data_IF_932088243868
#
_entry.id   IF_932088243868
#
_cell.length_a   1.000
_cell.length_b   1.000
_cell.length_c   1.000
_cell.angle_alpha   90.00
_cell.angle_beta   90.00
_cell.angle_gamma   90.00
#
_symmetry.space_group_name_H-M   'P 1'
#
loop_
_entity.id
_entity.type
_entity.pdbx_description
1 polymer ?
#
# COMPACT_ATOMS: atom_id res chain seq x y z
N UNK A 1 35.18 -8.28 39.90
CA UNK A 1 33.62 -7.28 39.74
C UNK A 1 34.04 -6.39 38.62
N UNK A 2 35.12 -6.05 37.50
CA UNK A 2 35.49 -4.85 36.70
C UNK A 2 34.70 -5.47 35.69
N UNK A 3 34.81 -6.55 35.15
CA UNK A 3 34.37 -7.25 34.15
C UNK A 3 32.93 -7.45 33.90
N UNK A 4 32.13 -7.45 34.78
CA UNK A 4 30.59 -7.20 34.62
C UNK A 4 29.89 -6.18 34.42
N UNK A 5 30.58 -5.24 34.83
CA UNK A 5 29.80 -3.77 34.41
C UNK A 5 30.31 -3.05 33.41
N UNK A 6 31.62 -4.20 32.42
CA UNK A 6 31.46 -3.17 31.19
C UNK A 6 30.36 -4.19 30.02
N UNK A 7 29.94 -5.74 30.62
CA UNK A 7 28.62 -6.37 30.03
C UNK A 7 27.55 -5.81 30.24
N UNK A 8 27.08 -4.56 30.96
CA UNK A 8 26.18 -3.96 30.97
C UNK A 8 25.98 -2.76 30.08
N UNK A 9 27.18 -2.04 29.30
CA UNK A 9 27.16 -0.90 29.27
C UNK A 9 27.09 -1.55 27.67
N UNK A 10 27.50 -2.52 26.86
CA UNK A 10 27.22 -2.99 25.34
C UNK A 10 25.88 -3.23 25.03
N UNK A 11 24.69 -3.16 26.22
CA UNK A 11 23.61 -3.15 25.53
C UNK A 11 22.59 -2.22 25.32
N UNK A 12 22.62 -1.00 25.81
CA UNK A 12 22.19 0.29 25.43
C UNK A 12 22.86 0.64 24.19
N UNK A 13 23.57 0.07 23.07
CA UNK A 13 23.94 0.79 22.20
C UNK A 13 23.51 -0.29 20.85
N UNK A 14 22.98 -1.51 21.39
CA UNK A 14 22.24 -2.63 20.24
C UNK A 14 20.61 -2.46 19.79
N UNK A 15 19.86 -1.34 19.74
CA UNK A 15 19.00 -1.47 19.09
C UNK A 15 19.42 -0.98 17.49
N UNK A 16 19.07 -2.28 17.16
CA UNK A 16 18.46 -2.49 15.27
C UNK A 16 17.55 -1.15 15.22
N UNK A 17 18.08 -0.17 14.16
CA UNK A 17 17.21 0.79 13.76
C UNK A 17 16.62 -0.59 12.97
N UNK A 18 15.39 -1.03 13.11
CA UNK A 18 14.15 -1.69 12.30
C UNK A 18 13.64 -0.58 11.66
N UNK A 19 14.72 -0.87 10.19
CA UNK A 19 14.58 -0.72 8.67
C UNK A 19 13.29 -1.65 8.66
N UNK A 20 11.98 -1.66 8.73
CA UNK A 20 11.14 -2.52 8.21
C UNK A 20 11.15 -2.23 6.80
N UNK A 21 10.71 -3.03 6.00
CA UNK A 21 10.23 -2.76 4.34
C UNK A 21 9.04 -1.76 4.82
N UNK A 22 8.98 -0.25 4.42
CA UNK A 22 8.24 0.57 4.88
C UNK A 22 6.71 -0.29 3.78
N UNK A 23 5.62 -0.04 4.54
CA UNK A 23 4.49 -0.62 3.79
C UNK A 23 4.66 0.64 2.42
N UNK A 24 4.10 0.07 1.41
CA UNK A 24 3.99 0.95 -0.14
C UNK A 24 1.95 1.64 -0.23
N UNK A 25 2.10 2.53 -0.33
CA UNK A 25 1.07 3.24 -0.86
C UNK A 25 0.96 2.68 -2.35
N UNK A 26 -0.34 1.87 -2.98
CA UNK A 26 -0.49 2.01 -4.22
C UNK A 26 -1.92 2.27 -4.42
N UNK A 27 -1.80 3.29 -5.86
CA UNK A 27 -2.91 4.07 -6.21
C UNK A 27 -3.28 3.72 -7.83
N UNK A 28 -4.61 3.12 -7.86
CA UNK A 28 -4.55 3.09 -9.50
C UNK A 28 -5.67 4.70 -9.48
N UNK A 29 -5.57 5.58 -10.38
CA UNK A 29 -6.72 6.49 -10.68
C UNK A 29 -6.51 6.74 -12.49
N UNK A 30 -8.08 6.84 -12.77
CA UNK A 30 -8.28 6.66 -14.06
C UNK A 30 -9.59 7.59 -13.91
N UNK A 31 -10.29 7.56 -15.21
CA UNK A 31 -11.95 8.48 -15.56
C UNK A 31 -12.68 7.04 -16.11
N UNK A 32 -13.35 7.07 -15.11
CA UNK A 32 -14.76 6.10 -15.40
C UNK A 32 -16.12 7.00 -15.25
N UNK A 33 -17.25 5.82 -15.48
CA UNK A 33 -18.56 5.99 -14.93
C UNK A 33 -18.73 4.82 -14.62
N UNK A 34 -20.36 4.85 -13.68
CA UNK A 34 -21.02 4.21 -12.71
C UNK A 34 -21.74 4.66 -11.38
N UNK A 35 -21.63 3.70 -10.51
CA UNK A 35 -22.69 4.11 -9.68
C UNK A 35 -22.12 3.14 -7.80
N UNK A 36 -22.56 4.14 -7.14
CA UNK A 36 -22.36 4.20 -5.95
C UNK A 36 -23.62 3.91 -4.72
N UNK A 37 -23.55 2.70 -4.19
CA UNK A 37 -25.09 2.43 -3.45
C UNK A 37 -26.66 3.28 -4.01
N UNK A 38 -25.87 3.29 -5.68
CA UNK A 38 -27.40 3.18 -6.86
C UNK A 38 -27.09 4.81 -6.83
N UNK A 39 -26.40 5.62 -6.38
CA UNK A 39 -25.87 7.31 -7.26
C UNK A 39 -25.04 7.16 -8.39
N UNK A 40 -25.26 7.19 -9.23
CA UNK A 40 -24.65 7.65 -10.45
C UNK A 40 -23.54 8.79 -10.40
N UNK A 41 -22.17 7.91 -11.08
CA UNK A 41 -21.15 9.04 -11.44
C UNK A 41 -20.74 8.97 -13.29
N UNK A 42 -21.08 9.80 -13.74
CA UNK A 42 -20.60 9.86 -15.27
C UNK A 42 -18.91 10.53 -15.91
N UNK A 43 -17.77 10.02 -16.45
CA UNK A 43 -17.05 10.65 -16.61
C UNK A 43 -15.93 11.62 -15.67
N UNK A 44 -16.01 10.67 -14.37
CA UNK A 44 -15.86 11.44 -13.13
C UNK A 44 -14.12 10.79 -12.68
N UNK A 45 -13.25 11.43 -12.11
CA UNK A 45 -11.75 10.89 -12.40
C UNK A 45 -12.20 10.01 -10.53
N UNK A 46 -11.76 8.83 -10.88
CA UNK A 46 -11.62 8.06 -9.61
C UNK A 46 -10.67 7.37 -9.05
N UNK A 47 -10.14 7.17 -7.89
CA UNK A 47 -9.01 6.82 -7.52
C UNK A 47 -9.47 5.84 -6.27
N UNK A 48 -8.67 4.71 -6.14
CA UNK A 48 -8.60 3.77 -5.74
C UNK A 48 -7.24 3.67 -4.94
N UNK A 49 -7.11 3.30 -3.15
CA UNK A 49 -5.93 3.84 -2.44
C UNK A 49 -6.24 2.04 -1.69
N UNK A 50 -4.62 1.18 -2.11
CA UNK A 50 -4.39 0.31 -1.43
C UNK A 50 -3.00 0.91 -0.26
N UNK A 51 -2.81 0.49 0.64
CA UNK A 51 -1.65 0.29 1.55
C UNK A 51 -1.60 -1.37 1.95
N UNK A 52 -0.35 -1.89 1.44
CA UNK A 52 0.21 -3.17 1.76
C UNK A 52 1.43 -3.26 2.09
N UNK A 53 2.22 -4.31 2.75
CA UNK A 53 3.56 -4.12 2.89
C UNK A 53 4.77 -5.59 2.07
N UNK A 54 5.17 -4.88 1.27
CA UNK A 54 5.92 -5.53 -0.10
C UNK A 54 6.26 -6.76 0.64
N UNK A 55 6.85 -7.01 2.18
CA UNK A 55 7.71 -7.96 2.61
C UNK A 55 6.65 -9.03 2.92
N UNK A 56 5.26 -8.92 2.82
CA UNK A 56 4.32 -10.20 2.78
C UNK A 56 3.74 -10.70 1.35
N UNK A 57 4.62 -10.22 0.36
CA UNK A 57 4.69 -10.88 -1.24
C UNK A 57 4.03 -12.41 -1.31
N UNK A 58 2.86 -12.85 -1.57
CA UNK A 58 3.11 -14.19 -1.93
C UNK A 58 2.90 -14.55 -4.08
N UNK A 59 3.88 -14.99 -3.86
CA UNK A 59 4.09 -15.85 -5.39
C UNK A 59 3.01 -16.97 -5.60
N UNK A 60 2.89 -16.87 -6.76
CA UNK A 60 1.55 -17.48 -6.89
C UNK A 60 2.13 -18.74 -7.81
N UNK A 61 3.04 -18.38 -8.28
CA UNK A 61 3.64 -18.96 -9.69
C UNK A 61 3.25 -18.88 -11.27
N UNK A 62 3.58 -18.89 -12.02
CA UNK A 62 3.63 -18.18 -13.66
C UNK A 62 3.56 -16.77 -13.72
N UNK A 63 4.64 -16.29 -13.38
CA UNK A 63 4.91 -14.70 -13.10
C UNK A 63 3.30 -14.20 -12.08
N UNK A 64 2.80 -14.82 -11.36
CA UNK A 64 1.73 -14.19 -11.33
C UNK A 64 2.11 -13.83 -9.02
N UNK A 65 1.85 -12.53 -9.09
CA UNK A 65 2.25 -12.31 -7.34
C UNK A 65 0.87 -11.30 -7.03
N UNK A 66 0.87 -11.34 -5.47
CA UNK A 66 -0.18 -10.72 -4.92
C UNK A 66 0.48 -10.52 -3.35
N UNK A 67 -0.38 -9.11 -2.94
CA UNK A 67 -0.16 -8.48 -1.60
C UNK A 67 -1.80 -8.35 -1.23
N UNK A 68 -2.15 -9.01 0.23
CA UNK A 68 -3.28 -8.51 0.53
C UNK A 68 -2.81 -7.01 1.25
N UNK A 69 -4.05 -5.96 0.96
CA UNK A 69 -4.15 -4.52 1.35
C UNK A 69 -3.75 -5.05 3.63
N UNK A 70 -2.96 -3.72 3.90
CA UNK A 70 -3.21 -3.91 5.24
C UNK A 70 -4.39 -3.29 6.14
N UNK A 71 -4.91 -2.66 5.49
CA UNK A 71 -5.91 -1.78 5.41
C UNK A 71 -7.03 -1.72 4.87
N UNK A 72 -8.63 -1.71 4.65
CA UNK A 72 -9.43 -1.45 3.44
C UNK A 72 -9.07 -0.53 2.69
N UNK A 73 -9.27 -1.01 1.45
CA UNK A 73 -8.96 0.10 0.48
C UNK A 73 -10.22 1.10 0.25
N UNK A 74 -9.46 2.12 0.05
CA UNK A 74 -10.24 3.59 -0.13
C UNK A 74 -10.35 3.59 -1.40
N UNK A 75 -11.51 4.39 -1.91
CA UNK A 75 -12.00 4.89 -3.19
C UNK A 75 -12.36 6.22 -3.03
N UNK A 76 -12.15 7.09 -3.86
CA UNK A 76 -12.82 8.58 -4.28
C UNK A 76 -13.23 9.14 -5.54
N UNK A 77 -14.04 9.69 -5.65
CA UNK A 77 -14.65 9.74 -7.02
C UNK A 77 -14.97 11.44 -6.95
N UNK A 78 -13.88 11.98 -8.37
CA UNK A 78 -14.63 13.39 -8.30
C UNK A 78 -16.03 13.89 -8.46
N UNK A 79 -16.29 14.68 -7.61
CA UNK A 79 -17.82 15.30 -7.35
C UNK A 79 -18.45 14.93 -6.17
N UNK A 80 -17.86 13.86 -5.47
CA UNK A 80 -17.64 14.18 -3.86
C UNK A 80 -17.98 12.30 -3.18
N UNK A 81 -17.89 11.74 -4.00
CA UNK A 81 -18.53 10.51 -3.43
C UNK A 81 -17.57 9.70 -2.85
N UNK A 82 -16.94 9.24 -1.93
CA UNK A 82 -15.72 8.73 -1.35
C UNK A 82 -16.17 7.35 -0.15
N UNK A 83 -14.98 6.56 0.04
CA UNK A 83 -15.57 5.52 1.13
C UNK A 83 -14.32 4.35 0.53
N UNK A 84 -14.40 3.25 1.39
CA UNK A 84 -13.92 2.29 1.69
C UNK A 84 -14.60 0.93 1.17
N UNK A 85 -14.02 -0.19 0.15
CA UNK A 85 -14.36 -1.36 0.09
C UNK A 85 -14.17 -2.24 1.28
N UNK A 86 -15.87 -2.92 1.25
CA UNK A 86 -16.22 -4.16 2.58
C UNK A 86 -15.41 -5.42 2.23
N UNK A 87 -15.21 -5.66 0.84
CA UNK A 87 -15.00 -6.87 -0.11
C UNK A 87 -13.13 -7.24 0.31
N UNK A 88 -12.76 -8.08 0.46
CA UNK A 88 -11.76 -8.71 0.16
C UNK A 88 -10.91 -8.76 -1.12
N UNK A 89 -9.91 -7.33 -1.12
CA UNK A 89 -9.16 -7.14 -2.20
C UNK A 89 -7.99 -7.69 -1.73
N UNK A 90 -7.26 -7.81 -3.13
CA UNK A 90 -5.51 -8.07 -3.31
C UNK A 90 -4.95 -7.11 -4.12
N UNK A 91 -3.89 -6.67 -4.25
CA UNK A 91 -3.05 -6.23 -4.95
C UNK A 91 -2.43 -7.34 -6.31
N UNK A 92 -2.68 -7.03 -6.93
CA UNK A 92 -2.14 -8.20 -8.40
C UNK A 92 -1.33 -7.59 -9.31
N UNK A 93 -0.45 -8.31 -10.00
CA UNK A 93 0.18 -8.51 -10.68
C UNK A 93 0.66 -9.68 -11.69
N UNK A 94 0.07 -9.94 -13.24
CA UNK A 94 0.78 -11.21 -14.02
C UNK A 94 1.52 -10.63 -15.07
N UNK A 95 2.71 -11.14 -14.71
CA UNK A 95 3.82 -10.80 -15.24
C UNK A 95 3.17 -10.90 -16.81
N UNK A 96 3.09 -12.24 -17.24
CA UNK A 96 2.93 -12.86 -18.42
C UNK A 96 1.90 -12.33 -19.49
N UNK A 97 0.94 -11.38 -18.72
CA UNK A 97 0.00 -10.53 -19.41
C UNK A 97 0.32 -9.14 -18.99
N UNK A 98 1.07 -8.47 -18.54
CA UNK A 98 1.76 -7.32 -18.71
C UNK A 98 0.92 -6.32 -17.89
N UNK A 99 0.18 -7.15 -16.62
CA UNK A 99 -1.11 -6.36 -16.36
C UNK A 99 -0.74 -6.00 -14.75
N UNK A 100 -1.18 -5.40 -13.60
CA UNK A 100 -1.16 -4.98 -12.46
C UNK A 100 -2.35 -4.01 -11.97
N UNK A 101 -2.71 -4.18 -10.28
CA UNK A 101 -4.13 -3.66 -10.30
C UNK A 101 -4.71 -4.09 -8.90
N UNK A 102 -5.59 -3.94 -8.48
CA UNK A 102 -6.81 -4.33 -7.87
C UNK A 102 -7.46 -5.29 -8.11
N UNK A 103 -7.56 -6.41 -7.18
CA UNK A 103 -8.44 -7.65 -7.70
C UNK A 103 -9.52 -7.89 -6.12
N UNK A 104 -10.94 -8.37 -6.53
CA UNK A 104 -11.76 -8.60 -5.81
C UNK A 104 -11.56 -10.18 -5.51
N UNK A 105 -11.47 -10.69 -3.88
CA UNK A 105 -11.13 -12.26 -3.57
C UNK A 105 -12.50 -12.44 -3.45
N UNK A 106 -13.50 -11.52 -3.36
CA UNK A 106 -14.79 -12.02 -2.97
C UNK A 106 -15.47 -12.79 -3.87
N UNK A 107 -15.30 -11.97 -5.05
CA UNK A 107 -15.86 -12.44 -6.66
C UNK A 107 -15.13 -13.27 -7.40
N UNK A 108 -13.52 -13.03 -6.82
CA UNK A 108 -12.62 -13.45 -7.92
C UNK A 108 -13.01 -13.07 -9.41
N UNK A 109 -12.64 -11.34 -9.05
CA UNK A 109 -13.22 -10.46 -10.12
C UNK A 109 -12.36 -9.11 -10.37
N UNK A 110 -11.51 -8.99 -11.16
CA UNK A 110 -10.77 -7.72 -11.53
C UNK A 110 -11.63 -6.60 -11.57
N UNK A 111 -11.18 -5.86 -10.34
CA UNK A 111 -11.76 -4.49 -9.73
C UNK A 111 -11.54 -3.66 -10.90
N UNK A 112 -9.65 -3.29 -11.28
CA UNK A 112 -9.33 -2.80 -12.15
C UNK A 112 -7.97 -2.82 -12.11
N UNK A 113 -7.73 -3.13 -13.37
CA UNK A 113 -5.80 -3.66 -13.84
C UNK A 113 -5.65 -2.74 -14.45
N UNK A 114 -4.36 -2.23 -14.74
CA UNK A 114 -3.49 -1.54 -15.75
C UNK A 114 -3.33 -2.20 -16.37
N UNK A 115 -3.06 -2.32 -17.76
CA UNK A 115 -1.91 -3.01 -18.85
C UNK A 115 -0.43 -2.16 -19.39
N UNK A 116 0.34 -2.45 -19.10
CA UNK A 116 1.51 -1.95 -19.43
C UNK A 116 2.94 -2.62 -19.02
N UNK A 117 3.40 -2.89 -20.58
CA UNK A 117 4.93 -3.68 -20.42
C UNK A 117 5.51 -3.83 -19.41
N UNK A 118 5.90 -2.10 -18.55
CA UNK A 118 6.74 -1.98 -17.18
C UNK A 118 6.40 -3.25 -16.16
N UNK A 119 4.75 -4.11 -16.30
CA UNK A 119 4.94 -5.19 -15.90
C UNK A 119 5.51 -6.44 -15.72
N UNK A 120 5.88 -6.72 -16.75
CA UNK A 120 6.73 -7.46 -17.05
C UNK A 120 7.48 -8.27 -16.31
N UNK A 121 8.47 -7.55 -15.28
CA UNK A 121 8.74 -7.86 -14.34
C UNK A 121 8.45 -7.27 -13.10
N UNK A 122 7.36 -6.67 -13.00
CA UNK A 122 7.29 -5.80 -11.81
C UNK A 122 6.48 -7.19 -10.57
N UNK A 123 7.16 -7.35 -9.33
CA UNK A 123 6.52 -8.07 -7.97
C UNK A 123 6.32 -7.24 -6.79
N UNK A 124 5.23 -6.31 -7.58
CA UNK A 124 4.62 -5.05 -6.09
C UNK A 124 5.27 -4.17 -5.24
N UNK A 125 6.59 -4.18 -6.05
CA UNK A 125 7.53 -3.14 -5.48
C UNK A 125 7.31 -1.65 -5.30
N UNK A 126 8.20 -0.89 -5.10
CA UNK A 126 7.89 0.23 -5.66
C UNK A 126 7.38 0.87 -7.21
N UNK A 127 7.25 1.58 -7.76
CA UNK A 127 7.01 1.59 -9.19
C UNK A 127 6.45 3.36 -9.14
N UNK A 128 7.15 4.10 -10.53
CA UNK A 128 6.14 5.18 -10.77
C UNK A 128 4.71 5.29 -11.31
N UNK A 129 4.67 6.45 -11.71
CA UNK A 129 3.12 6.18 -12.17
C UNK A 129 3.59 5.66 -13.58
N UNK A 130 2.55 4.79 -13.63
CA UNK A 130 2.93 3.72 -14.57
C UNK A 130 1.16 3.47 -15.47
N UNK A 131 1.03 4.17 -16.93
CA UNK A 131 -0.32 4.31 -17.48
C UNK A 131 -0.56 3.63 -18.53
N UNK A 132 -1.74 2.87 -18.52
CA UNK A 132 -2.28 1.66 -20.04
C UNK A 132 -3.62 1.72 -19.55
N UNK A 133 -4.25 0.95 -20.51
CA UNK A 133 -5.83 0.63 -20.71
C UNK A 133 -6.41 0.05 -19.58
N UNK A 134 -7.27 -0.06 -19.04
CA UNK A 134 -8.09 -0.53 -17.97
C UNK A 134 -8.45 -1.77 -18.56
N UNK A 135 -8.58 -3.41 -17.47
CA UNK A 135 -9.17 -4.50 -17.69
C UNK A 135 -9.67 -4.11 -16.39
N UNK A 136 -11.21 -4.65 -16.16
CA UNK A 136 -11.81 -4.65 -15.12
C UNK A 136 -13.27 -5.53 -15.64
N UNK A 137 -14.18 -6.19 -14.52
CA UNK A 137 -15.23 -6.98 -14.59
C UNK A 137 -16.44 -5.69 -14.70
N UNK A 138 -17.37 -5.89 -15.55
CA UNK A 138 -18.32 -4.78 -15.59
C UNK A 138 -19.80 -5.95 -15.51
N UNK A 139 -20.52 -4.68 -14.31
CA UNK A 139 -22.32 -5.54 -13.78
C UNK A 139 -22.63 -5.55 -15.66
N UNK A 140 -22.46 -4.98 -16.62
CA UNK A 140 -23.53 -5.46 -17.77
C UNK A 140 -22.83 -6.19 -18.75
N UNK A 141 -21.83 -6.17 -18.96
CA UNK A 141 -21.38 -7.37 -19.48
C UNK A 141 -20.56 -8.83 -19.39
N UNK A 142 -20.69 -8.91 -18.29
CA UNK A 142 -19.60 -9.94 -17.84
C UNK A 142 -20.06 -10.98 -17.11
N UNK A 143 -20.81 -10.54 -15.93
CA UNK A 143 -21.59 -11.76 -15.23
C UNK A 143 -23.14 -11.33 -14.19
N UNK A 144 -23.35 -10.23 -15.02
CA UNK A 144 -24.42 -9.49 -14.22
C UNK A 144 -24.26 -9.30 -12.60
N UNK A 145 -23.22 -9.58 -11.72
CA UNK A 145 -22.59 -9.51 -10.41
C UNK A 145 -21.84 -9.07 -9.90
N UNK A 146 -21.07 -7.94 -11.02
CA UNK A 146 -19.64 -7.45 -10.72
C UNK A 146 -20.11 -5.74 -10.23
N UNK A 147 -20.62 -6.11 -8.90
CA UNK A 147 -20.92 -4.91 -7.87
C UNK A 147 -19.82 -5.01 -6.78
N UNK A 148 -18.93 -4.53 -6.87
CA UNK A 148 -18.11 -4.52 -5.12
C UNK A 148 -18.14 -3.98 -4.43
N UNK A 149 -18.70 -4.55 -2.98
CA UNK A 149 -18.91 -3.88 -1.47
C UNK A 149 -17.86 -2.99 -0.96
N UNK A 150 -19.00 -2.00 -0.55
CA UNK A 150 -18.06 -0.64 0.28
C UNK A 150 -19.64 -0.29 0.94
N UNK A 151 -18.98 0.79 2.61
CA UNK A 151 -19.47 1.17 3.47
C UNK A 151 -20.15 2.58 2.77
N UNK A 152 -20.63 2.61 1.54
CA UNK A 152 -21.48 3.33 0.79
C UNK A 152 -23.21 2.54 -0.08
N UNK A 153 -22.68 1.42 -0.15
CA UNK A 153 -23.49 0.40 -1.31
C UNK A 153 -22.07 -0.12 -2.04
N UNK A 154 -22.87 -1.00 -2.90
CA UNK A 154 -22.28 -1.76 -3.88
C UNK A 154 -22.15 -0.28 -5.08
N UNK A 155 -20.29 -0.42 -5.42
CA UNK A 155 -19.82 0.20 -6.49
C UNK A 155 -19.59 -0.53 -8.08
N UNK A 156 -20.35 -0.25 -8.66
CA UNK A 156 -20.73 -0.72 -10.04
C UNK A 156 -19.70 0.38 -11.04
N UNK A 157 -18.72 -0.72 -11.57
CA UNK A 157 -18.06 0.22 -12.35
C UNK A 157 -18.16 -0.40 -13.98
N UNK A 158 -19.16 0.78 -14.62
CA UNK A 158 -19.71 0.71 -16.13
C UNK A 158 -18.64 1.31 -17.36
N UNK A 159 -17.68 2.06 -17.02
CA UNK A 159 -16.58 2.06 -17.81
C UNK A 159 -15.49 2.98 -17.09
N UNK A 160 -14.46 2.60 -17.73
CA UNK A 160 -12.89 2.76 -17.06
C UNK A 160 -11.82 3.62 -18.62
N UNK A 161 -11.22 4.43 -18.75
CA UNK A 161 -10.79 4.76 -19.29
C UNK A 161 -9.49 4.47 -19.82
N UNK A 162 -7.82 5.17 -19.38
CA UNK A 162 -7.12 4.48 -19.18
C UNK A 162 -6.71 5.05 -17.87
N UNK A 163 -5.73 4.02 -17.05
CA UNK A 163 -5.88 4.39 -15.45
C UNK A 163 -4.04 4.38 -15.69
N UNK A 164 -3.47 4.61 -14.28
CA UNK A 164 -2.52 4.96 -13.72
C UNK A 164 -2.33 4.69 -12.76
N UNK A 165 -1.89 3.51 -12.53
CA UNK A 165 -0.94 2.50 -11.67
C UNK A 165 0.00 3.24 -10.65
N UNK A 166 0.19 2.93 -9.81
CA UNK A 166 1.89 3.43 -9.03
C UNK A 166 1.37 2.94 -7.49
N UNK A 167 3.13 2.93 -7.09
CA UNK A 167 3.12 2.62 -5.68
C UNK A 167 4.49 2.81 -5.35
N UNK A 168 4.41 3.79 -3.91
CA UNK A 168 5.22 4.67 -3.64
C UNK A 168 5.09 4.24 -1.87
N UNK A 169 6.36 4.28 -1.48
CA UNK A 169 6.98 4.66 0.22
C UNK A 169 5.80 5.28 0.62
N UNK A 170 5.15 4.57 2.02
CA UNK A 170 4.11 6.18 2.86
C UNK A 170 5.63 6.62 3.15
N UNK A 171 5.71 8.03 2.93
CA UNK A 171 6.54 9.37 3.42
C UNK A 171 6.68 8.45 5.05
N UNK A 172 8.12 8.23 5.12
CA UNK A 172 8.42 8.47 7.00
C UNK A 172 8.84 9.59 7.04
N UNK A 173 7.30 9.28 8.46
CA UNK A 173 7.42 10.96 9.23
C UNK A 173 8.82 11.36 9.98
N UNK A 174 9.45 11.64 9.82
CA UNK A 174 11.10 12.15 10.37
C UNK A 174 10.71 11.72 11.85
N UNK A 175 11.67 10.89 12.60
CA UNK A 175 11.42 10.52 13.96
C UNK A 175 11.75 11.87 14.65
N UNK A 176 10.80 11.92 16.00
CA UNK A 176 11.14 13.33 16.38
C UNK A 176 12.36 13.20 17.18
N UNK A 177 12.97 14.92 16.67
CA UNK A 177 14.22 14.94 17.64
C UNK A 177 14.44 14.45 19.19
N UNK A 178 13.86 14.16 19.69
CA UNK A 178 13.64 13.58 21.09
C UNK A 178 14.45 12.55 21.23
N UNK A 179 14.65 11.30 20.13
CA UNK A 179 15.38 10.53 19.68
C UNK A 179 17.15 11.11 20.06
N UNK A 180 17.17 11.90 19.34
CA UNK A 180 18.58 13.08 19.67
C UNK A 180 18.73 13.86 20.90
N UNK A 181 18.02 13.52 21.15
CA UNK A 181 18.13 14.32 22.59
C UNK A 181 17.84 13.19 23.73
N UNK A 182 17.68 12.57 23.64
CA UNK A 182 17.43 11.23 24.28
C UNK A 182 18.97 10.46 24.42
N UNK A 183 19.33 10.57 23.15
CA UNK A 183 21.04 9.88 22.78
C UNK A 183 21.85 10.93 23.36
N UNK A 184 21.80 12.21 23.31
CA UNK A 184 22.91 13.51 24.02
C UNK A 184 22.73 13.22 24.98
N UNK A 185 21.70 13.39 25.41
CA UNK A 185 21.43 13.57 27.36
C UNK A 185 21.66 12.52 28.07
N UNK A 186 21.70 11.25 27.17
CA UNK A 186 22.30 10.07 27.96
C UNK A 186 23.74 10.09 27.86
N UNK A 187 24.49 10.62 26.94
CA UNK A 187 26.36 10.41 26.74
C UNK A 187 26.65 11.60 27.73
N UNK A 188 25.54 13.05 27.66
CA UNK A 188 26.03 14.09 28.58
C UNK A 188 25.63 13.21 30.51
N UNK A 189 24.61 12.80 30.88
CA UNK A 189 24.79 11.62 31.77
C UNK A 189 25.66 11.26 32.08
N UNK A 190 26.54 10.48 31.23
CA UNK A 190 27.84 9.41 31.39
C UNK A 190 29.20 10.36 31.48
N UNK A 191 28.95 11.47 31.27
CA UNK A 191 30.24 12.03 30.99
C UNK A 191 30.24 12.74 33.05
N UNK A 192 29.13 13.41 33.53
CA UNK A 192 28.44 13.40 34.60
C UNK A 192 29.41 11.98 35.74
N UNK A 193 28.75 11.14 35.79
CA UNK A 193 29.03 9.68 36.12
C UNK A 193 30.84 9.68 36.26
N UNK A 194 31.13 9.42 35.12
CA UNK A 194 32.84 9.58 34.66
C UNK A 194 33.42 10.32 35.49
N UNK A 195 33.06 11.62 35.51
CA UNK A 195 33.56 12.25 36.59
C UNK A 195 33.85 12.57 38.02
N UNK A 196 32.36 11.78 38.47
CA UNK A 196 32.60 11.63 40.09
C UNK A 196 33.01 10.66 40.39
N UNK A 197 33.29 9.48 39.66
CA UNK A 197 33.20 7.86 40.61
C UNK A 197 35.26 7.44 40.07
N UNK A 198 35.16 7.85 38.90
CA UNK A 198 36.75 7.65 38.10
C UNK A 198 38.26 8.50 38.05
N UNK A 199 38.01 9.83 39.41
CA UNK A 199 38.97 10.50 39.44
C UNK A 199 38.96 10.28 41.01
#
# INVERSE_FOLDING_TARGET
MRILKLLTLAAVIAVPLAMHASSLTYTDTFTGSGSVGGVDFNNAVVTFTATADPSSLINEGGGIFALSPSTPVAFSIAGGASGVFTDSLQLFVNQSSDIAGLGDNTNDFALLYTSNPAFAAYELGAIGATSGSSIFNNFATDLGEAVYGTNKGGLDLTAAGTSTFSAVAASQVPEPSSLVLLGTGALGALGVVRRKFFV
#
